data_IF_614103279260
#
_entry.id   IF_614103279260
#
_cell.length_a   1.000
_cell.length_b   1.000
_cell.length_c   1.000
_cell.angle_alpha   90.00
_cell.angle_beta   90.00
_cell.angle_gamma   90.00
#
_symmetry.space_group_name_H-M   'P 1'
#
loop_
_entity.id
_entity.type
_entity.pdbx_description
1 polymer ?
#
# COMPACT_ATOMS: atom_id res chain seq x y z
N UNK A 1 -4.53 -3.06 13.52
CA UNK A 1 -3.93 -2.96 11.85
C UNK A 1 -3.18 -1.21 11.07
N UNK A 2 -2.82 -1.70 10.38
CA UNK A 2 -2.05 -0.23 9.73
C UNK A 2 -2.75 -0.13 7.82
N UNK A 3 -2.71 0.90 7.42
CA UNK A 3 -2.48 1.18 5.99
C UNK A 3 -1.39 2.07 5.33
N UNK A 4 -1.18 2.02 4.07
CA UNK A 4 -0.04 2.90 4.21
C UNK A 4 -0.06 2.60 2.11
N UNK A 5 -0.17 3.87 1.59
CA UNK A 5 -0.30 4.23 0.24
C UNK A 5 1.17 4.54 -0.03
N UNK A 6 1.84 3.99 -1.04
CA UNK A 6 3.12 4.14 -1.70
C UNK A 6 3.52 4.69 -3.08
N UNK A 7 4.30 5.82 -3.55
CA UNK A 7 4.22 6.06 -5.30
C UNK A 7 5.88 6.74 -5.36
N UNK A 8 6.20 6.37 -6.32
CA UNK A 8 7.51 7.23 -6.56
C UNK A 8 7.87 8.53 -6.16
N UNK A 9 6.42 9.30 -5.46
CA UNK A 9 6.91 11.15 -5.14
C UNK A 9 6.67 10.54 -3.57
N UNK A 10 6.38 9.88 -3.10
CA UNK A 10 6.14 9.41 -1.13
C UNK A 10 5.39 8.78 -0.85
N UNK A 11 5.01 8.88 0.58
CA UNK A 11 3.88 7.91 1.20
C UNK A 11 3.05 8.91 1.68
N UNK A 12 1.65 8.14 1.66
CA UNK A 12 0.93 8.75 2.14
C UNK A 12 1.51 8.84 3.75
N UNK A 13 0.48 9.27 5.03
CA UNK A 13 -0.09 9.30 6.38
C UNK A 13 -0.35 7.47 6.58
N UNK A 14 0.46 7.32 7.93
CA UNK A 14 -0.19 5.81 8.59
C UNK A 14 -1.28 5.98 8.70
N UNK A 15 -2.64 5.06 8.51
CA UNK A 15 -3.69 5.21 8.66
C UNK A 15 -3.98 3.59 9.83
N UNK A 16 -4.14 4.19 10.88
CA UNK A 16 -4.18 2.88 12.09
C UNK A 16 -6.03 2.56 12.13
N UNK A 17 -6.11 1.46 12.14
CA UNK A 17 -7.07 0.44 12.23
C UNK A 17 -6.94 0.15 13.65
N UNK A 18 -7.74 0.30 14.64
CA UNK A 18 -7.65 0.16 15.66
C UNK A 18 -8.67 -0.76 16.43
N UNK A 19 -10.06 -1.28 15.50
CA UNK A 19 -10.79 -1.94 16.35
C UNK A 19 -10.73 -2.91 14.80
N UNK A 20 -10.72 -4.69 15.41
CA UNK A 20 -11.26 -5.62 14.56
C UNK A 20 -10.86 -6.01 13.35
N UNK A 21 -11.05 -6.93 12.29
CA UNK A 21 -11.20 -7.01 11.21
C UNK A 21 -11.50 -5.60 10.65
N UNK A 22 -10.81 -5.34 9.33
CA UNK A 22 -11.02 -4.79 8.50
C UNK A 22 -11.75 -4.96 7.38
N UNK A 23 -13.16 -4.62 7.38
CA UNK A 23 -14.23 -5.37 6.49
C UNK A 23 -14.40 -3.71 5.38
N UNK A 24 -15.04 -4.43 4.43
CA UNK A 24 -15.15 -3.16 2.96
C UNK A 24 -15.63 -1.98 3.22
N UNK A 25 -16.18 -1.87 4.57
CA UNK A 25 -16.93 -0.40 5.11
C UNK A 25 -15.89 0.45 5.68
N UNK A 26 -14.74 -0.14 6.47
CA UNK A 26 -13.72 0.38 7.03
C UNK A 26 -12.98 0.93 5.97
N UNK A 27 -12.89 -0.21 5.08
CA UNK A 27 -11.72 0.04 4.00
C UNK A 27 -12.30 1.55 3.25
N UNK A 28 -13.95 1.77 2.84
CA UNK A 28 -14.15 2.46 2.04
C UNK A 28 -14.41 3.92 2.94
N UNK A 29 -14.57 3.83 4.23
CA UNK A 29 -14.60 5.08 5.58
C UNK A 29 -13.13 5.28 5.74
N UNK A 30 -12.20 4.74 5.82
CA UNK A 30 -11.30 5.16 6.38
C UNK A 30 -9.85 5.27 5.84
N UNK A 31 -10.19 4.26 4.61
CA UNK A 31 -8.58 4.09 3.48
C UNK A 31 -8.60 4.25 2.20
N UNK A 32 -9.75 4.33 1.25
CA UNK A 32 -10.37 4.45 0.56
C UNK A 32 -9.79 6.55 -0.09
N UNK A 33 -10.56 7.39 0.89
CA UNK A 33 -10.44 8.84 1.08
C UNK A 33 -8.83 8.97 0.70
N UNK A 34 -7.77 8.48 1.78
CA UNK A 34 -6.50 8.84 1.91
C UNK A 34 -5.98 8.55 0.43
N UNK A 35 -6.36 7.44 0.05
CA UNK A 35 -5.73 6.73 -1.40
C UNK A 35 -6.00 7.92 -2.43
N UNK A 36 -7.41 8.36 -2.29
CA UNK A 36 -7.38 9.57 -3.32
C UNK A 36 -7.16 10.99 -3.28
N UNK A 37 -6.92 10.94 -1.86
CA UNK A 37 -6.44 12.70 -1.50
C UNK A 37 -4.93 12.67 -1.90
N UNK A 38 -4.28 11.60 -1.63
CA UNK A 38 -2.93 11.89 -1.47
C UNK A 38 -2.52 10.89 -3.29
N UNK A 39 -3.34 10.44 -4.29
CA UNK A 39 -3.41 10.48 -5.52
C UNK A 39 -3.12 11.24 -6.04
N UNK A 40 -4.56 12.24 -6.18
CA UNK A 40 -4.25 13.48 -6.44
C UNK A 40 -3.59 14.94 -6.00
N UNK A 41 -2.97 15.04 -4.50
CA UNK A 41 -2.06 15.55 -4.27
C UNK A 41 -0.62 14.99 -5.04
N UNK A 42 -0.34 14.10 -5.11
CA UNK A 42 1.11 13.81 -5.89
C UNK A 42 0.98 14.22 -7.83
N UNK A 43 -0.39 13.85 -7.95
CA UNK A 43 -0.52 13.65 -9.81
C UNK A 43 -1.28 13.88 -10.32
N UNK A 44 -2.19 15.08 -9.27
CA UNK A 44 -3.39 15.00 -10.06
C UNK A 44 -4.52 14.37 -10.50
N UNK A 45 -4.65 14.08 -12.07
CA UNK A 45 -5.88 13.41 -12.49
C UNK A 45 -5.38 12.11 -13.22
N UNK A 46 -4.07 11.99 -13.50
CA UNK A 46 -3.23 11.34 -13.77
C UNK A 46 -2.24 10.34 -13.01
N UNK A 47 -3.03 9.19 -12.35
CA UNK A 47 -2.58 7.62 -11.76
C UNK A 47 -3.44 6.92 -11.45
N UNK A 48 -2.83 5.74 -11.51
CA UNK A 48 -3.42 4.42 -10.86
C UNK A 48 -3.46 3.84 -10.00
N UNK A 49 -4.52 3.72 -8.98
CA UNK A 49 -4.74 3.12 -7.84
C UNK A 49 -4.45 1.39 -7.87
N UNK A 50 -3.53 1.03 -7.60
CA UNK A 50 -2.92 -0.46 -7.19
C UNK A 50 -3.34 -1.46 -5.66
N UNK A 51 -4.28 -2.29 -5.30
CA UNK A 51 -4.22 -2.85 -4.47
C UNK A 51 -4.41 -4.48 -4.37
N UNK A 52 -4.16 -5.38 -3.39
CA UNK A 52 -4.39 -6.87 -3.51
C UNK A 52 -5.71 -7.01 -3.30
N UNK A 53 -5.77 -8.28 -3.65
CA UNK A 53 -6.58 -9.09 -3.56
C UNK A 53 -7.91 -9.57 -2.33
N UNK A 54 -7.46 -8.68 -1.32
CA UNK A 54 -8.07 -8.89 0.15
C UNK A 54 -10.07 -9.03 -0.25
N UNK A 55 -10.55 -9.45 0.67
CA UNK A 55 -11.83 -9.71 0.84
C UNK A 55 -12.43 -8.24 0.93
N UNK A 56 -11.96 -7.05 1.67
CA UNK A 56 -12.46 -6.08 1.72
C UNK A 56 -12.40 -5.05 0.43
N UNK A 57 -11.13 -5.28 -0.58
CA UNK A 57 -10.67 -4.96 -1.82
C UNK A 57 -11.48 -5.44 -2.58
N UNK A 58 -11.75 -6.50 -2.92
CA UNK A 58 -12.65 -7.47 -4.14
C UNK A 58 -14.09 -7.11 -3.39
N UNK A 59 -14.41 -6.62 -2.58
CA UNK A 59 -16.24 -6.46 -2.06
C UNK A 59 -16.78 -5.56 -3.42
N UNK A 60 -17.99 -5.86 -3.89
CA UNK A 60 -18.38 -5.40 -5.06
C UNK A 60 -18.71 -3.23 -4.59
N UNK A 61 -18.99 -3.21 -3.09
CA UNK A 61 -19.09 -1.77 -2.96
C UNK A 61 -17.72 -0.90 -3.12
N UNK A 62 -16.60 -2.13 -2.61
CA UNK A 62 -15.49 -1.38 -2.28
C UNK A 62 -14.96 -0.96 -4.23
N UNK A 63 -15.34 -2.38 -4.73
CA UNK A 63 -14.97 -2.12 -6.59
C UNK A 63 -15.33 -0.67 -7.12
N UNK A 64 -16.72 -0.56 -6.57
CA UNK A 64 -17.50 0.59 -7.13
C UNK A 64 -17.31 1.70 -6.69
N UNK A 65 -16.79 2.10 -5.59
CA UNK A 65 -16.23 2.95 -4.67
C UNK A 65 -14.98 3.88 -5.57
N UNK A 66 -14.31 3.08 -5.96
CA UNK A 66 -12.93 2.69 -6.89
C UNK A 66 -13.30 3.03 -8.50
N UNK A 67 -14.10 2.42 -8.72
CA UNK A 67 -14.59 2.79 -10.53
C UNK A 67 -15.62 4.54 -10.34
N UNK A 68 -15.84 4.73 -9.14
CA UNK A 68 -16.84 6.02 -9.40
C UNK A 68 -15.37 7.36 -8.67
N UNK A 69 -14.70 7.10 -8.00
CA UNK A 69 -13.80 7.96 -7.89
C UNK A 69 -12.45 8.08 -7.93
N UNK A 70 -11.55 7.04 -8.40
CA UNK A 70 -10.08 7.45 -8.63
C UNK A 70 -10.61 7.48 -10.07
N UNK A 71 -8.99 8.01 -10.75
CA UNK A 71 -9.19 8.19 -12.29
C UNK A 71 -9.05 7.31 -12.95
N UNK A 72 -8.20 6.16 -12.46
CA UNK A 72 -8.20 4.65 -12.85
C UNK A 72 -7.44 3.84 -11.55
N UNK A 73 -8.00 2.74 -11.86
CA UNK A 73 -7.26 1.54 -10.96
C UNK A 73 -7.40 0.17 -11.29
N UNK A 74 -6.58 -0.56 -10.45
CA UNK A 74 -6.53 -1.85 -11.26
C UNK A 74 -7.24 -2.88 -10.62
N UNK A 75 -8.78 -3.11 -11.38
CA UNK A 75 -10.08 -4.15 -11.14
C UNK A 75 -9.31 -5.63 -10.44
N UNK A 76 -10.13 -5.92 -9.34
CA UNK A 76 -10.20 -7.44 -8.52
C UNK A 76 -9.60 -8.19 -9.43
N UNK A 77 -9.96 -8.25 -10.66
CA UNK A 77 -9.52 -9.47 -11.75
C UNK A 77 -8.42 -9.69 -12.76
N UNK A 78 -7.42 -8.09 -12.35
CA UNK A 78 -6.77 -7.97 -13.07
C UNK A 78 -5.12 -7.82 -11.87
N UNK A 79 -5.73 -8.38 -10.68
CA UNK A 79 -4.22 -8.63 -10.11
C UNK A 79 -4.09 -10.05 -9.50
N UNK A 80 -2.81 -10.38 -9.85
CA UNK A 80 -2.48 -11.70 -9.99
C UNK A 80 -2.87 -12.01 -8.05
N UNK A 81 -3.62 -13.37 -7.81
CA UNK A 81 -3.51 -13.57 -6.83
C UNK A 81 -1.66 -14.11 -6.11
N UNK A 82 -2.14 -14.13 -4.60
CA UNK A 82 -0.65 -14.25 -4.37
C UNK A 82 0.55 -13.48 -4.99
N UNK A 83 0.64 -12.45 -5.27
CA UNK A 83 1.81 -12.22 -5.65
C UNK A 83 2.35 -10.68 -4.96
N UNK A 84 2.66 -11.08 -3.91
CA UNK A 84 3.60 -9.75 -2.86
C UNK A 84 4.86 -9.45 -3.73
N UNK A 85 5.31 -10.04 -4.70
CA UNK A 85 6.35 -9.61 -5.62
C UNK A 85 6.38 -8.50 -6.36
N UNK A 86 5.40 -7.94 -6.47
CA UNK A 86 4.76 -7.13 -7.40
C UNK A 86 4.13 -6.03 -6.52
N UNK A 87 3.85 -5.89 -5.13
CA UNK A 87 3.62 -4.99 -4.59
C UNK A 87 4.92 -4.21 -4.16
N UNK A 88 4.94 -2.95 -4.36
CA UNK A 88 6.03 -2.19 -3.46
C UNK A 88 6.29 -2.00 -2.12
N UNK A 89 4.69 -1.98 -1.50
CA UNK A 89 4.73 -2.06 0.09
C UNK A 89 5.09 -3.80 0.46
N UNK A 90 4.89 -5.06 0.00
CA UNK A 90 5.32 -5.92 0.50
C UNK A 90 6.88 -6.24 -0.05
N UNK A 91 7.43 -6.01 -0.97
CA UNK A 91 8.58 -6.64 -1.23
C UNK A 91 9.70 -5.68 -0.51
N UNK A 92 9.41 -3.92 -0.23
CA UNK A 92 10.12 -2.90 0.02
C UNK A 92 9.77 -2.28 1.41
N UNK A 93 8.75 -1.60 1.46
CA UNK A 93 8.46 -0.56 2.41
C UNK A 93 8.00 -0.86 3.75
N UNK A 94 7.54 -2.28 3.52
CA UNK A 94 7.23 -2.99 5.47
C UNK A 94 8.30 -3.20 6.17
N UNK A 95 9.43 -4.11 5.02
CA UNK A 95 10.60 -4.05 5.66
C UNK A 95 11.46 -3.47 6.55
N UNK A 96 11.15 -1.81 5.64
CA UNK A 96 12.18 -0.73 6.21
C UNK A 96 11.28 -0.24 7.19
N UNK A 97 9.84 -0.40 7.20
CA UNK A 97 9.14 0.26 8.35
C UNK A 97 9.58 -0.48 9.46
N UNK A 98 9.50 -1.41 9.57
CA UNK A 98 9.77 -2.14 10.93
C UNK A 98 11.39 -2.28 11.34
N UNK A 99 12.14 -2.20 10.30
CA UNK A 99 13.76 -1.91 10.42
C UNK A 99 14.08 -0.73 11.16
N UNK A 100 13.32 0.74 10.77
CA UNK A 100 13.06 1.50 11.39
C UNK A 100 12.17 1.77 12.84
N UNK A 101 11.68 0.93 13.05
CA UNK A 101 11.04 1.10 14.54
C UNK A 101 11.84 1.00 15.54
N UNK A 102 12.32 1.98 17.01
CA UNK A 102 12.63 1.52 17.93
C UNK A 102 11.99 0.62 19.09
N UNK A 103 12.19 -0.61 18.87
CA UNK A 103 11.99 -1.31 19.30
C UNK A 103 11.79 -1.37 21.55
N UNK A 104 12.71 -0.78 21.94
CA UNK A 104 12.78 -0.83 23.13
C UNK A 104 12.17 0.49 23.82
N UNK A 105 11.30 1.18 22.71
CA UNK A 105 10.70 1.90 23.66
C UNK A 105 9.06 1.66 23.27
N UNK A 106 9.07 0.22 22.67
CA UNK A 106 7.52 -0.07 22.64
C UNK A 106 7.03 -0.88 23.27
N UNK A 107 6.46 -0.85 24.55
CA UNK A 107 5.88 -1.28 25.55
C UNK A 107 4.28 -1.14 25.58
N UNK A 108 3.48 -0.55 24.77
CA UNK A 108 2.28 -0.57 24.56
C UNK A 108 1.37 -0.15 23.22
N UNK A 109 0.51 -0.47 22.71
CA UNK A 109 -0.08 0.08 21.64
C UNK A 109 -0.08 1.54 21.40
N UNK A 110 -0.42 2.86 22.11
CA UNK A 110 -0.04 3.48 21.95
C UNK A 110 1.68 4.02 21.18
N UNK A 111 2.47 3.64 22.09
CA UNK A 111 3.91 3.81 21.67
C UNK A 111 4.02 3.35 20.42
N UNK A 112 3.98 2.11 19.93
CA UNK A 112 3.75 1.03 19.41
C UNK A 112 3.27 2.23 17.98
N UNK A 113 2.26 2.47 18.00
CA UNK A 113 1.73 3.49 17.14
C UNK A 113 2.67 4.78 16.21
N UNK A 114 2.88 5.36 17.96
CA UNK A 114 4.14 6.38 17.89
C UNK A 114 5.24 6.07 16.55
N UNK A 115 5.83 4.84 16.91
CA UNK A 115 7.27 4.86 16.63
C UNK A 115 7.07 4.15 15.14
N UNK A 116 5.82 3.48 15.05
CA UNK A 116 4.74 3.74 13.74
C UNK A 116 4.67 4.69 12.47
N UNK A 117 4.43 6.13 12.95
CA UNK A 117 4.35 7.32 12.38
C UNK A 117 5.90 7.51 12.72
N UNK A 118 6.83 7.18 13.31
CA UNK A 118 8.25 8.04 13.45
C UNK A 118 9.16 7.21 12.03
N UNK A 119 8.79 5.78 11.98
CA UNK A 119 9.55 5.07 10.96
C UNK A 119 9.18 5.12 9.67
N UNK A 120 8.05 5.48 9.38
CA UNK A 120 7.16 5.94 8.05
C UNK A 120 8.04 7.17 8.02
N UNK A 121 8.06 8.13 8.61
CA UNK A 121 9.06 9.17 8.23
C UNK A 121 10.52 9.29 7.95
N UNK A 122 10.80 8.38 8.26
CA UNK A 122 12.15 7.85 8.53
C UNK A 122 12.25 6.99 7.25
N UNK A 123 11.57 6.38 6.70
CA UNK A 123 11.50 6.04 5.53
C UNK A 123 12.32 6.93 4.19
N UNK A 124 13.81 6.69 4.00
CA UNK A 124 14.08 7.52 2.81
C UNK A 124 13.62 7.50 1.78
N UNK A 125 13.58 9.11 0.84
CA UNK A 125 12.75 9.15 -0.20
C UNK A 125 13.64 8.20 -1.35
N UNK A 126 14.48 7.98 -1.60
CA UNK A 126 15.41 7.26 -2.44
C UNK A 126 14.68 5.62 -2.30
N UNK A 127 14.84 4.98 -1.56
CA UNK A 127 14.09 3.87 -1.20
C UNK A 127 12.63 3.60 -1.30
N UNK A 128 11.65 4.67 -1.09
CA UNK A 128 10.64 5.47 -1.81
C UNK A 128 10.35 4.87 -3.43
N UNK A 129 11.17 5.60 -4.15
CA UNK A 129 11.32 5.92 -5.13
C UNK A 129 11.43 5.01 -6.32
N UNK A 130 12.91 3.99 -5.23
CA UNK A 130 13.62 3.06 -6.94
C UNK A 130 12.27 1.83 -6.25
N UNK A 131 11.49 1.53 -4.94
CA UNK A 131 10.44 0.52 -4.98
C UNK A 131 9.55 0.50 -5.95
N UNK A 132 9.00 1.59 -6.17
CA UNK A 132 8.34 1.84 -7.09
C UNK A 132 8.52 2.05 -9.08
N UNK A 133 9.79 2.57 -9.12
CA UNK A 133 10.64 2.34 -9.82
C UNK A 133 10.55 0.93 -10.57
N UNK A 134 10.91 0.25 -9.90
CA UNK A 134 11.86 -1.22 -10.07
C UNK A 134 10.23 -2.19 -10.54
N UNK A 135 8.95 -1.86 -10.09
CA UNK A 135 7.59 -2.30 -9.97
C UNK A 135 7.99 -3.09 -11.26
N UNK A 136 8.18 -2.31 -13.18
CA UNK A 136 8.19 -2.42 -14.11
C UNK A 136 9.10 -4.15 -14.31
N UNK A 137 10.22 -3.39 -13.88
CA UNK A 137 11.28 -4.36 -14.19
C UNK A 137 10.86 -5.74 -13.38
N UNK A 138 9.87 -5.63 -12.40
CA UNK A 138 9.65 -6.97 -11.58
C UNK A 138 8.73 -7.81 -12.20
N UNK A 139 7.53 -7.21 -12.65
CA UNK A 139 6.66 -7.59 -13.75
C UNK A 139 7.41 -8.15 -15.11
N UNK A 140 8.43 -7.63 -15.47
CA UNK A 140 8.91 -8.46 -16.60
C UNK A 140 9.98 -9.75 -16.83
N UNK A 141 10.38 -9.53 -15.21
CA UNK A 141 11.07 -10.74 -15.02
C UNK A 141 9.77 -12.44 -14.23
N UNK A 142 8.94 -11.77 -13.60
CA UNK A 142 8.05 -12.76 -13.75
C UNK A 142 7.15 -13.42 -14.77
N UNK A 143 7.29 -12.25 -15.61
CA UNK A 143 6.94 -13.20 -17.39
C UNK A 143 8.15 -13.46 -18.14
N UNK A 144 9.25 -13.50 -17.41
CA UNK A 144 10.28 -14.13 -18.17
C UNK A 144 10.35 -15.30 -17.25
N UNK A 145 9.68 -15.59 -15.83
CA UNK A 145 10.08 -16.66 -14.72
C UNK A 145 8.71 -17.46 -15.16
N UNK A 146 8.09 -17.62 -16.19
CA UNK A 146 6.74 -17.73 -16.05
C UNK A 146 5.78 -18.15 -15.14
N UNK A 147 5.84 -16.44 -14.61
CA UNK A 147 4.76 -16.33 -13.18
C UNK A 147 4.83 -16.93 -12.29
N UNK A 148 6.52 -17.63 -12.23
CA UNK A 148 6.68 -18.25 -10.81
C UNK A 148 7.90 -16.98 -10.23
N UNK A 149 7.57 -16.88 -8.88
CA UNK A 149 7.91 -16.34 -7.68
C UNK A 149 9.38 -15.66 -8.34
N UNK A 150 9.88 -14.07 -7.92
CA UNK A 150 10.45 -13.64 -7.91
C UNK A 150 11.97 -14.11 -7.14
N UNK A 151 12.90 -14.40 -7.64
CA UNK A 151 14.20 -14.47 -6.06
C UNK A 151 15.14 -13.34 -6.32
#
# INVERSE_FOLDING_TARGET
>A
MVWLGACSKGLTPLVILDEGTVDHTVYIEKVLPVALKYGNQFFGSDWVFQQDGAKPHSHHLSQKWCRDNFPTFIEKDRWPPNSPDLNPLDYSIWDQLVNNINWNKVYSKTTLIKELKLSVKNISESVVFESCACWTNRLYRLYQNDGSYLR
#
